data_IF_737935338014
#
_entry.id   IF_737935338014
#
_cell.length_a   1.000
_cell.length_b   1.000
_cell.length_c   1.000
_cell.angle_alpha   90.00
_cell.angle_beta   90.00
_cell.angle_gamma   90.00
#
_symmetry.space_group_name_H-M   'P 1'
#
loop_
_entity.id
_entity.type
_entity.pdbx_description
1 polymer ?
#
# COMPACT_ATOMS: atom_id res chain seq x y z
N UNK A 1 16.09 -21.77 -11.04
CA UNK A 1 14.42 -21.48 -10.62
C UNK A 1 14.44 -19.82 -10.40
N UNK A 2 13.64 -19.20 -10.79
CA UNK A 2 13.99 -17.42 -10.73
C UNK A 2 13.40 -17.31 -9.41
N UNK A 3 14.19 -16.48 -8.48
CA UNK A 3 13.26 -16.51 -7.12
C UNK A 3 12.22 -15.45 -7.11
N UNK A 4 11.58 -16.37 -6.07
CA UNK A 4 10.12 -15.94 -5.84
C UNK A 4 9.98 -14.26 -5.48
N UNK A 5 9.22 -13.89 -6.31
CA UNK A 5 8.90 -12.28 -6.03
C UNK A 5 7.49 -12.30 -5.14
N UNK A 6 7.49 -11.49 -4.24
CA UNK A 6 6.31 -11.58 -2.97
C UNK A 6 5.93 -9.83 -3.33
N UNK A 7 4.54 -9.79 -3.34
CA UNK A 7 3.94 -8.70 -2.97
C UNK A 7 4.14 -8.16 -1.46
N UNK A 8 4.41 -6.67 -1.04
CA UNK A 8 4.51 -6.52 0.17
C UNK A 8 3.36 -5.84 0.70
N UNK A 9 3.43 -5.00 1.56
CA UNK A 9 2.02 -4.16 2.53
C UNK A 9 2.30 -3.30 1.57
N UNK A 10 2.84 -2.74 0.35
CA UNK A 10 3.01 -1.27 -0.14
C UNK A 10 2.86 -1.70 -1.74
N UNK A 11 2.02 -0.84 -2.15
CA UNK A 11 1.78 -1.01 -4.10
C UNK A 11 2.09 0.36 -4.27
N UNK A 12 2.79 0.44 -5.25
CA UNK A 12 3.72 1.79 -5.51
C UNK A 12 2.60 2.02 -7.09
N UNK A 13 2.19 2.79 -7.36
CA UNK A 13 2.14 3.73 -8.80
C UNK A 13 2.52 4.96 -9.32
N UNK A 14 2.57 5.21 -10.56
CA UNK A 14 2.74 6.06 -11.34
C UNK A 14 1.65 7.59 -10.60
N UNK A 15 1.97 9.03 -10.47
CA UNK A 15 0.77 9.90 -9.82
C UNK A 15 -0.27 10.12 -10.65
N UNK A 16 0.20 9.60 -11.89
CA UNK A 16 -1.36 9.75 -12.97
C UNK A 16 -2.25 8.79 -12.69
N UNK A 17 -2.02 7.57 -12.04
CA UNK A 17 -2.77 6.77 -12.12
C UNK A 17 -3.76 7.21 -10.53
N UNK A 18 -3.27 7.31 -9.68
CA UNK A 18 -3.95 8.15 -8.71
C UNK A 18 -6.12 8.02 -8.64
N UNK A 19 -6.11 8.94 -9.65
CA UNK A 19 -7.83 9.08 -9.23
C UNK A 19 -8.06 8.09 -10.48
N UNK A 20 -7.92 7.49 -11.62
CA UNK A 20 -8.31 5.80 -12.18
C UNK A 20 -8.23 4.66 -10.77
N UNK A 21 -7.26 5.17 -9.82
CA UNK A 21 -7.41 3.89 -8.87
C UNK A 21 -8.75 4.34 -7.20
N UNK A 22 -8.84 5.47 -7.38
CA UNK A 22 -9.62 6.58 -6.39
C UNK A 22 -11.07 6.12 -6.87
N UNK A 23 -11.37 6.54 -8.11
CA UNK A 23 -12.69 5.98 -8.94
C UNK A 23 -12.92 4.88 -9.07
N UNK A 24 -12.11 3.66 -9.39
CA UNK A 24 -12.27 2.43 -9.33
C UNK A 24 -12.21 2.17 -10.70
N UNK A 25 -11.73 2.49 -11.89
CA UNK A 25 -11.62 2.79 -13.56
C UNK A 25 -10.56 1.68 -13.90
N UNK A 26 -9.39 2.18 -12.67
CA UNK A 26 -8.03 0.98 -12.63
C UNK A 26 -8.24 0.07 -11.32
N UNK A 27 -8.77 -1.41 -11.91
CA UNK A 27 -8.56 -2.15 -10.75
C UNK A 27 -7.90 -3.43 -10.54
N UNK A 28 -7.12 -3.67 -11.51
CA UNK A 28 -6.08 -4.14 -11.79
C UNK A 28 -4.52 -3.71 -11.95
N UNK A 29 -3.03 -4.71 -11.28
CA UNK A 29 -1.91 -4.34 -11.41
C UNK A 29 -1.28 -5.48 -12.31
N UNK A 30 -0.36 -5.48 -13.46
CA UNK A 30 0.29 -6.10 -13.84
C UNK A 30 2.01 -6.51 -13.57
N UNK A 31 2.48 -7.57 -13.48
CA UNK A 31 3.28 -7.52 -12.50
C UNK A 31 4.48 -8.86 -13.46
N UNK A 32 5.87 -8.37 -13.80
CA UNK A 32 6.63 -9.33 -14.55
C UNK A 32 6.85 -10.41 -14.02
N UNK A 33 6.42 -11.54 -14.17
CA UNK A 33 6.95 -13.11 -13.47
C UNK A 33 6.04 -13.42 -12.54
N UNK A 34 6.00 -14.17 -11.71
CA UNK A 34 5.29 -14.95 -10.52
C UNK A 34 5.32 -14.32 -9.42
N UNK A 35 4.39 -13.39 -9.12
CA UNK A 35 4.33 -12.76 -7.83
C UNK A 35 3.51 -13.31 -6.86
N UNK A 36 3.59 -13.25 -5.62
CA UNK A 36 2.58 -14.11 -4.47
C UNK A 36 1.91 -12.74 -3.34
N UNK A 37 1.33 -12.61 -3.51
CA UNK A 37 0.98 -11.41 -2.13
C UNK A 37 0.99 -12.19 -0.63
N UNK A 38 1.89 -11.56 0.18
CA UNK A 38 1.59 -11.84 1.44
C UNK A 38 0.32 -11.66 1.93
N UNK A 39 -0.32 -10.20 2.19
CA UNK A 39 -1.39 -9.60 2.85
C UNK A 39 -2.46 -9.90 2.03
N UNK A 40 -3.48 -9.89 2.20
CA UNK A 40 -4.86 -9.43 1.69
C UNK A 40 -5.07 -8.17 1.67
N UNK A 41 -4.75 -7.33 2.98
CA UNK A 41 -4.59 -5.77 2.43
C UNK A 41 -3.26 -5.09 2.00
N UNK A 42 -3.29 -3.96 1.06
CA UNK A 42 -2.01 -3.42 0.98
C UNK A 42 -2.31 -1.98 0.67
N UNK A 43 -1.78 -1.16 1.39
CA UNK A 43 -1.42 0.21 1.18
C UNK A 43 -0.67 0.68 -0.26
N UNK A 44 -1.90 1.35 -0.71
CA UNK A 44 -1.58 1.95 -2.29
C UNK A 44 -1.03 3.56 -2.15
N UNK A 45 0.08 3.49 -2.95
CA UNK A 45 0.67 4.47 -3.21
C UNK A 45 0.84 5.08 -4.62
N UNK A 46 0.34 6.54 -4.95
CA UNK A 46 0.48 7.01 -6.18
C UNK A 46 1.76 8.27 -5.90
N UNK A 47 2.50 8.24 -6.80
CA UNK A 47 3.77 8.83 -6.78
C UNK A 47 4.65 8.52 -5.31
N UNK A 48 4.53 10.00 -4.36
CA UNK A 48 5.29 9.69 -3.13
C UNK A 48 4.32 9.97 -2.00
N UNK A 49 2.89 9.22 -2.31
CA UNK A 49 1.45 9.78 -0.93
C UNK A 49 0.98 8.19 -1.06
N UNK A 50 0.51 7.86 -0.13
CA UNK A 50 -0.77 6.36 0.26
C UNK A 50 -1.95 7.71 -0.58
N UNK A 51 -2.44 7.16 -1.22
CA UNK A 51 -3.87 7.39 -1.43
C UNK A 51 -5.07 6.13 -1.14
N UNK A 52 -5.03 4.86 -0.99
CA UNK A 52 -5.85 3.84 -0.25
C UNK A 52 -5.51 2.71 0.08
N UNK A 53 -6.30 2.58 0.74
CA UNK A 53 -6.56 0.81 1.33
C UNK A 53 -7.11 0.13 0.34
N UNK A 54 -6.43 -0.88 -0.01
CA UNK A 54 -7.23 -1.69 -1.16
C UNK A 54 -6.69 -3.00 -0.37
N UNK A 55 -8.10 -3.96 -0.61
CA UNK A 55 -7.84 -5.20 -0.67
C UNK A 55 -7.53 -6.07 -2.25
N UNK A 56 -6.27 -7.02 -2.18
CA UNK A 56 -5.95 -8.27 -3.35
C UNK A 56 -7.53 -8.91 -3.06
N UNK A 57 -8.27 -8.99 -4.20
CA UNK A 57 -9.42 -9.37 -4.28
C UNK A 57 -9.03 -11.01 -5.05
N UNK A 58 -7.92 -11.26 -6.10
CA UNK A 58 -7.40 -11.86 -6.44
C UNK A 58 -6.49 -12.02 -7.37
N UNK A 59 -5.78 -13.17 -7.71
CA UNK A 59 -4.71 -13.52 -8.41
C UNK A 59 -4.55 -14.59 -9.11
N UNK A 60 -4.09 -14.31 -10.34
CA UNK A 60 -3.76 -15.06 -11.67
C UNK A 60 -2.43 -14.64 -11.98
N UNK A 61 -2.16 -15.75 -12.84
CA UNK A 61 -0.85 -15.72 -14.05
C UNK A 61 -1.28 -16.83 -15.00
N UNK A 62 -0.61 -15.44 -16.49
CA UNK A 62 -0.66 -16.28 -17.60
C UNK A 62 0.60 -15.38 -18.45
N UNK A 63 0.44 -16.02 -19.56
CA UNK A 63 1.66 -15.66 -20.05
C UNK A 63 1.36 -13.84 -20.76
N UNK A 64 2.54 -13.27 -20.79
CA UNK A 64 1.87 -11.72 -21.38
C UNK A 64 1.18 -11.45 -23.07
N UNK A 65 1.40 -12.37 -23.86
CA UNK A 65 0.84 -12.84 -25.28
C UNK A 65 -0.83 -12.96 -25.02
N UNK A 66 -1.08 -13.65 -23.78
CA UNK A 66 -2.57 -13.78 -23.21
C UNK A 66 -3.08 -13.22 -22.72
N UNK A 67 -2.90 -11.76 -22.31
CA UNK A 67 -3.45 -10.56 -21.87
C UNK A 67 -4.26 -10.05 -22.72
N UNK A 68 -5.81 -10.18 -21.90
CA UNK A 68 -7.02 -9.65 -22.87
C UNK A 68 -7.53 -8.01 -23.06
N UNK A 69 -7.99 -7.46 -23.93
CA UNK A 69 -8.52 -6.50 -24.06
C UNK A 69 -8.87 -5.79 -22.68
N UNK A 70 -9.61 -6.69 -21.78
CA UNK A 70 -10.59 -6.53 -21.05
C UNK A 70 -9.49 -6.60 -19.51
N UNK A 71 -8.72 -7.05 -19.62
CA UNK A 71 -7.55 -7.00 -18.94
C UNK A 71 -6.89 -5.91 -18.83
N UNK A 72 -6.68 -5.49 -19.83
CA UNK A 72 -5.69 -4.13 -20.12
C UNK A 72 -6.72 -2.84 -19.52
N UNK A 73 -7.82 -2.81 -19.84
CA UNK A 73 -8.94 -2.01 -19.86
C UNK A 73 -8.94 -1.80 -17.93
N UNK A 74 -9.00 -2.81 -17.21
CA UNK A 74 -8.90 -2.94 -15.98
C UNK A 74 -7.84 -2.82 -15.59
N UNK A 75 -6.84 -2.62 -16.21
CA UNK A 75 -5.55 -2.24 -15.49
C UNK A 75 -5.21 -0.37 -15.81
N UNK A 76 -6.31 0.50 -16.66
CA UNK A 76 -6.41 1.36 -16.66
C UNK A 76 -6.06 2.21 -17.76
N UNK A 77 -5.94 0.81 -19.12
CA UNK A 77 -4.97 1.43 -20.46
C UNK A 77 -6.39 1.35 -21.09
N UNK A 78 -6.32 1.88 -22.47
CA UNK A 78 -7.39 2.24 -23.46
C UNK A 78 -7.18 0.44 -24.27
N UNK A 79 -5.89 -0.08 -24.74
CA UNK A 79 -5.91 -1.15 -25.44
C UNK A 79 -5.01 -2.00 -24.84
N UNK A 80 -4.88 -2.81 -25.17
CA UNK A 80 -4.14 -3.96 -24.85
C UNK A 80 -2.79 -3.75 -25.50
N UNK A 81 -2.68 -3.73 -26.48
CA UNK A 81 -0.88 -2.69 -27.19
C UNK A 81 -1.06 -1.69 -26.46
N UNK A 82 -1.18 -0.66 -25.80
CA UNK A 82 -1.01 0.25 -25.14
C UNK A 82 -0.08 -0.56 -23.73
N UNK A 83 -1.43 -0.77 -23.15
CA UNK A 83 -0.36 -1.50 -21.82
C UNK A 83 1.12 -2.73 -22.00
N UNK A 84 0.90 -3.36 -23.08
CA UNK A 84 2.43 -3.72 -23.70
C UNK A 84 3.20 -3.23 -24.02
N UNK A 85 3.06 -1.92 -24.64
CA UNK A 85 4.17 -1.10 -24.68
C UNK A 85 4.73 -0.25 -23.76
N UNK A 86 3.62 0.11 -22.54
CA UNK A 86 4.19 0.68 -21.22
C UNK A 86 4.84 -0.75 -20.35
N UNK A 87 4.22 -2.16 -20.07
CA UNK A 87 5.10 -2.92 -19.59
C UNK A 87 6.64 -3.09 -20.30
N UNK A 88 6.55 -3.21 -21.52
CA UNK A 88 8.00 -3.26 -22.14
C UNK A 88 9.24 -2.05 -21.46
N UNK A 89 8.18 -0.73 -21.81
CA UNK A 89 9.12 0.30 -20.77
C UNK A 89 9.72 0.47 -18.90
N UNK A 90 8.72 -0.52 -18.23
CA UNK A 90 8.94 -0.94 -17.21
C UNK A 90 9.69 -1.95 -16.81
N UNK A 91 9.63 -3.10 -18.12
CA UNK A 91 10.49 -3.96 -18.01
C UNK A 91 10.85 -4.15 -19.28
N UNK A 92 12.00 -3.95 -19.43
CA UNK A 92 12.81 -3.74 -20.68
C UNK A 92 13.36 -5.55 -21.11
N UNK A 93 13.28 -5.77 -22.04
CA UNK A 93 13.48 -6.90 -22.74
C UNK A 93 12.16 -8.09 -22.43
N UNK A 94 11.08 -7.92 -21.38
CA UNK A 94 10.25 -8.61 -21.42
C UNK A 94 9.54 -9.03 -22.66
N UNK A 95 9.46 -10.28 -22.79
CA UNK A 95 9.28 -11.33 -23.92
C UNK A 95 7.83 -12.07 -23.67
N UNK A 96 6.95 -12.16 -25.02
CA UNK A 96 5.52 -12.49 -24.94
C UNK A 96 4.96 -13.76 -24.39
N UNK A 97 6.48 -14.72 -24.23
CA UNK A 97 6.19 -16.11 -23.76
C UNK A 97 6.55 -15.93 -22.06
N UNK A 98 6.54 -15.13 -21.50
CA UNK A 98 7.17 -14.58 -20.53
C UNK A 98 5.83 -14.62 -19.12
N UNK A 99 6.11 -15.26 -18.19
CA UNK A 99 4.35 -15.06 -17.01
C UNK A 99 4.79 -13.61 -16.52
N UNK A 100 3.24 -13.05 -16.46
CA UNK A 100 2.96 -12.11 -15.74
C UNK A 100 1.89 -12.49 -14.84
N UNK A 101 2.07 -12.17 -13.02
CA UNK A 101 0.78 -11.97 -12.74
C UNK A 101 0.03 -10.68 -12.72
N UNK A 102 -1.29 -11.00 -12.80
CA UNK A 102 -2.31 -10.06 -12.75
C UNK A 102 -2.89 -10.08 -11.44
N UNK A 103 -3.41 -8.92 -10.72
CA UNK A 103 -3.47 -8.53 -9.39
C UNK A 103 -4.72 -7.97 -9.38
N UNK A 104 -5.62 -8.13 -8.89
CA UNK A 104 -6.62 -7.19 -8.57
C UNK A 104 -7.16 -6.70 -7.42
N UNK A 105 -7.29 -5.72 -7.52
CA UNK A 105 -7.69 -4.54 -6.18
C UNK A 105 -8.94 -3.71 -6.21
N UNK A 106 -9.68 -4.06 -4.62
CA UNK A 106 -10.67 -3.22 -4.98
C UNK A 106 -10.14 -2.08 -3.41
N UNK A 107 -10.63 -0.69 -3.40
CA UNK A 107 -10.11 0.25 -2.51
C UNK A 107 -10.86 0.07 -1.44
N UNK A 108 -10.52 -0.05 -0.34
CA UNK A 108 -11.72 -0.40 0.71
C UNK A 108 -11.83 0.81 1.67
N UNK A 109 -10.81 1.65 1.14
CA UNK A 109 -10.86 3.06 2.35
C UNK A 109 -9.26 3.90 1.57
N UNK A 110 -9.87 5.47 1.64
CA UNK A 110 -9.00 6.34 0.83
C UNK A 110 -8.34 6.54 2.00
N UNK A 111 -7.01 7.45 1.70
CA UNK A 111 -6.35 7.48 2.62
C UNK A 111 -5.62 9.36 2.12
N UNK A 112 -5.95 9.93 0.77
CA UNK A 112 -5.82 10.76 0.14
C UNK A 112 -6.27 12.14 1.23
N UNK A 113 -7.24 11.99 2.28
CA UNK A 113 -7.37 12.55 2.62
C UNK A 113 -8.02 12.12 4.68
N UNK A 114 -7.44 12.27 5.18
CA UNK A 114 -7.55 12.00 7.08
C UNK A 114 -8.52 13.12 7.52
N UNK A 115 -9.08 13.15 8.66
CA UNK A 115 -10.16 13.71 9.72
C UNK A 115 -9.24 13.89 10.96
N UNK A 116 -8.58 14.83 10.92
CA UNK A 116 -7.74 15.12 12.74
C UNK A 116 -9.12 14.96 13.91
N UNK A 117 -10.35 15.26 13.37
CA UNK A 117 -11.18 15.21 14.80
C UNK A 117 -11.42 13.90 15.31
N UNK A 118 -11.28 12.79 14.53
CA UNK A 118 -10.59 11.53 14.76
C UNK A 118 -9.60 10.77 15.05
N UNK A 119 -9.72 10.18 15.97
CA UNK A 119 -8.74 9.05 16.72
C UNK A 119 -7.77 8.74 15.41
N UNK A 120 -6.74 8.88 15.61
CA UNK A 120 -5.27 9.08 14.57
C UNK A 120 -6.16 9.26 12.94
N UNK A 121 -6.72 9.93 12.49
CA UNK A 121 -7.17 10.50 11.99
C UNK A 121 -8.15 9.77 10.54
N UNK A 122 -9.35 8.87 12.11
CA UNK A 122 -10.24 7.94 11.46
C UNK A 122 -9.48 6.58 10.26
N UNK A 123 -7.85 6.53 11.00
CA UNK A 123 -7.16 5.32 9.91
C UNK A 123 -7.04 4.58 11.39
N UNK A 124 -7.15 3.06 10.97
CA UNK A 124 -6.84 1.75 12.44
C UNK A 124 -5.35 2.04 12.18
N UNK A 125 -5.00 1.57 13.45
CA UNK A 125 -3.18 2.46 13.93
C UNK A 125 -2.30 1.41 13.45
N UNK A 126 -2.74 0.39 12.82
CA UNK A 126 -1.76 -0.60 12.13
C UNK A 126 -1.78 0.15 10.72
N UNK A 127 -3.05 0.70 9.84
CA UNK A 127 -2.74 1.64 8.89
C UNK A 127 -1.84 2.83 9.16
N UNK A 128 -2.08 3.40 10.04
CA UNK A 128 -0.93 4.53 10.37
C UNK A 128 0.26 4.30 11.01
N UNK A 129 0.73 2.97 11.37
CA UNK A 129 1.93 2.77 11.77
C UNK A 129 2.38 2.40 10.48
N UNK A 130 2.10 1.13 9.19
CA UNK A 130 2.59 1.42 8.41
C UNK A 130 2.93 2.24 7.54
N UNK A 131 2.17 3.60 7.45
CA UNK A 131 2.27 4.85 6.67
C UNK A 131 3.87 5.41 7.42
N UNK A 132 3.64 5.64 8.69
CA UNK A 132 4.60 6.26 9.45
C UNK A 132 6.09 5.72 9.18
N UNK A 133 5.77 4.27 9.05
CA UNK A 133 7.49 3.86 9.21
C UNK A 133 8.16 3.75 7.89
N UNK A 134 7.34 3.81 6.85
CA UNK A 134 7.47 4.29 4.90
C UNK A 134 8.13 5.82 4.91
N UNK A 135 7.17 6.83 5.44
CA UNK A 135 7.71 8.33 5.22
C UNK A 135 8.21 9.00 6.54
N UNK A 136 8.37 8.26 7.57
CA UNK A 136 9.23 9.62 8.75
C UNK A 136 10.44 8.39 9.19
N UNK A 137 10.75 6.55 8.68
CA UNK A 137 12.11 6.23 9.46
C UNK A 137 13.23 6.93 9.45
N UNK A 138 13.08 8.14 8.79
CA UNK A 138 14.61 8.79 9.34
C UNK A 138 14.18 9.83 10.53
N UNK A 139 13.41 10.40 10.96
CA UNK A 139 13.14 11.17 11.84
C UNK A 139 12.49 10.58 13.30
N UNK A 140 12.34 9.23 13.43
CA UNK A 140 11.29 8.17 13.99
C UNK A 140 12.26 8.08 15.63
N UNK A 141 12.33 7.97 16.70
CA UNK A 141 13.34 7.35 17.74
C UNK A 141 13.04 5.98 17.70
N UNK A 142 14.50 5.31 18.08
CA UNK A 142 14.00 3.74 18.16
C UNK A 142 13.15 3.23 18.85
N UNK A 143 13.01 3.76 20.07
CA UNK A 143 11.37 3.41 21.04
C UNK A 143 9.92 3.77 19.95
N UNK A 144 10.19 4.76 19.36
CA UNK A 144 8.99 5.07 18.25
C UNK A 144 8.62 3.71 17.21
N UNK A 145 10.40 3.88 16.35
CA UNK A 145 9.78 2.30 15.51
C UNK A 145 9.55 0.96 16.07
N UNK A 146 9.83 1.25 17.28
CA UNK A 146 9.66 -0.41 17.72
C UNK A 146 8.49 -0.47 18.08
N UNK A 147 7.44 0.62 18.50
CA UNK A 147 6.04 0.68 18.65
C UNK A 147 5.03 0.35 17.66
N UNK A 148 5.60 1.10 16.31
CA UNK A 148 5.12 1.06 14.94
C UNK A 148 5.64 -0.08 14.60
N UNK A 149 6.45 -0.99 14.41
CA UNK A 149 7.08 -2.12 14.09
C UNK A 149 6.46 -3.17 14.69
N UNK A 150 5.71 -3.29 15.92
CA UNK A 150 5.02 -4.32 16.61
C UNK A 150 3.86 -4.12 16.51
N UNK A 151 3.13 -3.12 15.96
CA UNK A 151 1.70 -2.29 15.79
C UNK A 151 1.46 -3.53 14.65
N UNK A 152 2.82 -3.19 13.66
CA UNK A 152 1.96 -3.89 12.08
C UNK A 152 2.22 -5.60 12.20
N UNK A 153 2.46 -5.93 13.23
CA UNK A 153 2.38 -7.52 13.46
C UNK A 153 1.13 -7.92 14.79
N UNK A 154 0.72 -7.27 15.61
CA UNK A 154 -0.40 -6.84 16.06
C UNK A 154 -1.50 -6.67 15.88
N UNK A 155 -1.56 -5.62 15.39
CA UNK A 155 -2.60 -4.97 15.07
C UNK A 155 -3.48 -4.15 16.37
N UNK A 156 -2.96 -4.71 17.94
CA UNK A 156 -3.65 -3.93 18.90
C UNK A 156 -2.62 -3.16 19.83
N UNK A 157 -3.00 -2.41 20.56
CA UNK A 157 -2.67 -1.03 20.95
C UNK A 157 -1.88 -1.88 22.81
N UNK A 158 -2.37 -2.58 23.15
CA UNK A 158 -2.89 -3.09 24.42
C UNK A 158 -1.42 -4.20 24.69
N UNK A 159 -1.61 -5.29 23.34
CA UNK A 159 -0.55 -6.06 23.28
C UNK A 159 0.52 -5.36 22.81
N UNK A 160 0.25 -4.52 22.12
CA UNK A 160 2.00 -3.59 21.75
C UNK A 160 2.98 -3.06 23.10
N UNK A 161 1.69 -2.23 23.87
CA UNK A 161 2.10 -1.58 25.44
C UNK A 161 2.93 -3.02 26.01
N UNK A 162 2.19 -3.98 26.60
CA UNK A 162 3.21 -5.19 27.04
C UNK A 162 4.26 -5.43 25.99
N UNK A 163 4.13 -6.00 25.28
CA UNK A 163 5.31 -6.04 24.45
C UNK A 163 6.23 -5.52 24.40
N UNK A 164 6.29 -4.56 24.09
CA UNK A 164 7.20 -3.27 23.66
C UNK A 164 7.88 -2.74 25.00
N UNK A 165 6.82 -2.14 26.27
CA UNK A 165 6.82 -1.56 27.44
C UNK A 165 6.99 -1.96 28.26
N UNK A 166 6.67 -3.54 27.94
CA UNK A 166 6.48 -4.62 29.17
C UNK A 166 5.15 -3.91 30.16
N UNK A 167 4.17 -2.84 30.15
CA UNK A 167 3.42 -2.77 30.77
C UNK A 167 1.82 -2.35 30.28
N UNK A 168 0.85 -2.82 30.00
CA UNK A 168 -0.52 -2.41 29.57
C UNK A 168 -0.95 -1.30 30.29
N UNK A 169 -0.51 -1.03 31.31
CA UNK A 169 -0.77 0.82 31.95
C UNK A 169 -0.10 1.70 30.62
N UNK A 170 0.67 1.52 30.04
CA UNK A 170 1.95 2.20 29.39
C UNK A 170 0.94 2.36 28.05
N UNK A 171 0.11 1.44 28.01
CA UNK A 171 -1.10 1.89 26.24
C UNK A 171 -0.96 3.56 25.86
N UNK A 172 -1.06 4.79 26.81
CA UNK A 172 -1.04 5.83 26.56
C UNK A 172 0.13 6.37 25.63
N UNK A 173 1.41 5.72 26.04
CA UNK A 173 2.41 6.07 25.31
C UNK A 173 2.11 5.05 23.55
N UNK A 174 1.75 4.37 23.45
CA UNK A 174 1.36 3.62 22.00
C UNK A 174 0.82 4.62 21.85
N UNK A 175 -0.93 5.29 22.07
CA UNK A 175 -1.97 6.25 21.58
C UNK A 175 -0.91 7.43 21.00
N UNK A 176 -0.18 8.19 22.08
CA UNK A 176 0.97 9.52 22.12
C UNK A 176 2.07 9.35 20.70
N UNK A 177 2.83 8.01 20.31
CA UNK A 177 3.37 7.59 19.61
C UNK A 177 2.46 7.87 17.95
N UNK A 178 1.21 7.31 18.06
CA UNK A 178 0.36 7.28 16.94
C UNK A 178 -0.14 8.64 16.80
N UNK A 179 -0.62 9.51 17.87
CA UNK A 179 -0.46 10.61 17.47
C UNK A 179 0.57 11.86 16.80
N UNK A 180 1.55 11.51 17.57
CA UNK A 180 2.61 12.45 16.99
C UNK A 180 2.72 11.73 15.59
N UNK A 181 3.08 10.58 15.09
CA UNK A 181 3.33 10.68 14.04
C UNK A 181 2.24 10.71 12.84
N UNK A 182 0.78 11.02 12.90
CA UNK A 182 -0.26 11.67 12.28
C UNK A 182 -0.13 12.73 12.20
N UNK A 183 0.29 13.58 13.28
CA UNK A 183 0.60 15.32 13.08
C UNK A 183 1.66 15.44 12.09
N UNK A 184 2.65 14.53 12.73
CA UNK A 184 4.30 14.91 11.34
C UNK A 184 3.92 14.31 10.01
N UNK A 185 2.77 13.73 9.43
CA UNK A 185 2.54 12.91 7.92
C UNK A 185 1.72 14.28 7.56
N UNK A 186 0.53 14.78 8.33
CA UNK A 186 0.25 16.13 7.76
C UNK A 186 0.90 17.10 7.46
N UNK A 187 1.62 17.24 8.70
CA UNK A 187 2.86 18.49 8.72
C UNK A 187 4.07 18.38 7.25
N UNK A 188 4.08 17.57 7.05
CA UNK A 188 4.77 16.81 5.53
C UNK A 188 4.11 16.60 4.82
N UNK A 189 2.86 16.75 4.60
CA UNK A 189 1.95 17.33 3.13
C UNK A 189 1.73 15.13 2.75
N UNK A 190 2.15 14.54 3.36
CA UNK A 190 2.54 12.74 3.20
C UNK A 190 0.68 12.98 3.20
N UNK A 191 0.10 13.11 4.27
CA UNK A 191 -1.75 13.22 4.35
C UNK A 191 -1.67 14.24 4.66
N UNK A 192 -3.18 14.71 3.84
CA UNK A 192 -3.77 15.76 4.18
C UNK A 192 -5.15 16.00 4.96
N UNK A 193 -5.14 16.57 5.25
CA UNK A 193 -6.27 17.52 6.24
C UNK A 193 -7.38 17.27 5.44
N UNK A 194 -8.73 17.16 5.90
CA UNK A 194 -9.94 16.73 5.33
C UNK A 194 -10.27 18.54 5.55
N UNK A 195 -10.32 19.19 4.59
CA UNK A 195 -11.00 20.48 4.65
C UNK A 195 -12.48 20.36 4.49
#
# INVERSE_FOLDING_TARGET
MSPKKFLGRHIVFRGEYAEKIIEGSKTTTIRRGIVRPRYKQVVVHAGSRPIALARVEYVYYKRLRDISESEARRDGFESRAELVSELRKIYPGIRDDEYVTVIGLRVVKRLDSVDTSKPFGGLEPVVLARIALRYLSDVLTDLEARVLLDLTRTGDIDLTAIRVLGDVNKRDLVVDVLNRVLRMLVEKGILREKG
#
